data_IF_642103153167
#
_entry.id   IF_642103153167
#
_cell.length_a   1.000
_cell.length_b   1.000
_cell.length_c   1.000
_cell.angle_alpha   90.00
_cell.angle_beta   90.00
_cell.angle_gamma   90.00
#
_symmetry.space_group_name_H-M   'P 1'
#
loop_
_entity.id
_entity.type
_entity.pdbx_description
1 polymer ?
#
# COMPACT_ATOMS: atom_id res chain seq x y z
N UNK A 1 -2.02 -6.14 -16.73
CA UNK A 1 -3.02 -4.38 -16.02
C UNK A 1 -1.94 -3.35 -15.86
N UNK A 2 -2.11 -2.31 -16.42
CA UNK A 2 -1.16 -1.17 -16.48
C UNK A 2 -1.20 -0.67 -14.61
N UNK A 3 0.11 -0.97 -14.45
CA UNK A 3 0.64 -0.54 -12.99
C UNK A 3 0.65 1.37 -12.47
N UNK A 4 -0.03 1.87 -13.81
CA UNK A 4 0.31 3.38 -12.93
C UNK A 4 -1.16 3.45 -12.92
N UNK A 5 -1.89 2.89 -13.07
CA UNK A 5 -3.97 2.67 -12.76
C UNK A 5 -3.83 2.53 -11.25
N UNK A 6 -3.31 1.32 -10.68
CA UNK A 6 -3.38 1.13 -9.80
C UNK A 6 -2.62 1.92 -8.47
N UNK A 7 -1.84 3.48 -8.88
CA UNK A 7 -0.97 4.10 -8.69
C UNK A 7 -1.93 5.16 -8.31
N UNK A 8 -2.91 5.50 -9.29
CA UNK A 8 -3.69 6.57 -9.60
C UNK A 8 -5.31 6.40 -8.03
N UNK A 9 -5.28 4.96 -8.49
CA UNK A 9 -6.40 4.30 -7.77
C UNK A 9 -6.36 4.63 -5.97
N UNK A 10 -5.13 4.15 -5.75
CA UNK A 10 -4.54 4.38 -4.28
C UNK A 10 -4.60 6.21 -3.92
N UNK A 11 -4.14 6.75 -4.53
CA UNK A 11 -4.00 8.60 -4.64
C UNK A 11 -5.59 8.52 -4.54
N UNK A 12 -6.54 8.50 -5.47
CA UNK A 12 -7.90 8.74 -5.19
C UNK A 12 -8.47 8.32 -3.78
N UNK A 13 -8.00 7.44 -3.53
CA UNK A 13 -8.63 6.44 -2.35
C UNK A 13 -8.29 7.70 -1.16
N UNK A 14 -6.50 7.45 -0.89
CA UNK A 14 -6.14 8.69 -0.17
C UNK A 14 -7.22 9.98 0.27
N UNK A 15 -6.89 10.59 -1.31
CA UNK A 15 -8.51 11.62 -0.87
C UNK A 15 -9.22 11.54 -0.11
N UNK A 16 -10.15 10.55 -0.76
CA UNK A 16 -11.47 10.10 -0.52
C UNK A 16 -11.62 10.40 1.14
N UNK A 17 -10.41 9.19 2.04
CA UNK A 17 -9.78 9.18 3.10
C UNK A 17 -10.20 10.10 4.03
N UNK A 18 -9.38 11.26 3.61
CA UNK A 18 -8.67 12.37 4.15
C UNK A 18 -10.22 13.49 4.04
N UNK A 19 -10.52 13.66 2.69
CA UNK A 19 -12.05 14.39 3.13
C UNK A 19 -13.02 14.05 3.59
N UNK A 20 -13.00 12.57 3.68
CA UNK A 20 -14.44 12.13 4.59
C UNK A 20 -13.92 11.79 5.86
N UNK A 21 -12.85 12.39 6.26
CA UNK A 21 -12.53 11.91 7.89
C UNK A 21 -12.95 10.72 8.07
N UNK A 22 -12.16 9.54 7.31
CA UNK A 22 -12.58 8.04 7.70
C UNK A 22 -11.70 7.67 8.87
N UNK A 23 -10.60 8.30 8.83
CA UNK A 23 -9.24 7.87 10.32
C UNK A 23 -10.33 8.15 11.05
N UNK A 24 -10.78 9.05 11.23
CA UNK A 24 -11.84 8.99 12.72
C UNK A 24 -12.86 8.42 13.13
N UNK A 25 -13.50 7.15 12.07
CA UNK A 25 -14.43 6.69 12.16
C UNK A 25 -14.24 5.08 12.18
N UNK A 26 -12.60 4.41 11.01
CA UNK A 26 -12.70 3.55 11.65
C UNK A 26 -11.13 3.24 11.72
N UNK A 27 -10.81 2.40 12.58
CA UNK A 27 -9.78 2.29 13.27
C UNK A 27 -8.30 1.32 12.87
N UNK A 28 -9.01 0.51 11.61
CA UNK A 28 -8.16 -0.39 10.25
C UNK A 28 -9.02 -0.09 8.91
N UNK A 29 -8.48 -0.41 7.58
CA UNK A 29 -9.01 -0.08 6.92
C UNK A 29 -8.07 -1.67 5.66
N UNK A 30 -9.34 -2.22 5.05
CA UNK A 30 -8.93 -3.66 4.03
C UNK A 30 -8.91 -2.85 2.87
N UNK A 31 -7.59 -3.23 1.91
CA UNK A 31 -8.06 -2.70 0.88
C UNK A 31 -7.22 -3.50 -0.27
N UNK A 32 -8.27 -3.68 -1.03
CA UNK A 32 -7.85 -5.09 -2.14
C UNK A 32 -8.48 -4.10 -3.40
N UNK A 33 -7.11 -4.89 -4.24
CA UNK A 33 -7.66 -4.98 -5.77
C UNK A 33 -9.10 -5.36 -6.20
N UNK A 34 -9.93 -4.36 -6.88
CA UNK A 34 -11.28 -4.76 -7.71
C UNK A 34 -11.48 -6.21 -8.09
N UNK A 35 -10.03 -6.40 -9.08
CA UNK A 35 -10.32 -7.37 -9.90
C UNK A 35 -9.70 -8.43 -9.44
N UNK A 36 -9.79 -8.98 -8.09
CA UNK A 36 -8.91 -9.70 -7.34
C UNK A 36 -9.77 -10.48 -6.45
N UNK A 37 -10.29 -11.34 -6.56
CA UNK A 37 -10.85 -12.46 -4.97
C UNK A 37 -9.64 -12.97 -4.30
N UNK A 38 -9.83 -13.11 -2.94
CA UNK A 38 -9.22 -14.00 -2.10
C UNK A 38 -10.45 -14.86 -1.87
N UNK A 39 -9.95 -16.06 -2.06
CA UNK A 39 -10.67 -17.68 -1.54
C UNK A 39 -10.68 -18.03 -0.23
N UNK A 40 -9.53 -17.79 0.18
CA UNK A 40 -9.09 -18.03 1.68
C UNK A 40 -9.58 -16.88 2.29
N UNK A 41 -10.18 -17.70 3.85
CA UNK A 41 -10.67 -16.72 5.20
C UNK A 41 -9.99 -15.96 5.56
N UNK A 42 -10.29 -14.82 5.61
CA UNK A 42 -9.50 -13.41 6.14
C UNK A 42 -9.68 -13.43 7.47
N UNK A 43 -8.46 -13.74 7.87
CA UNK A 43 -7.49 -13.45 9.33
C UNK A 43 -8.84 -12.67 10.11
N UNK A 44 -9.20 -12.78 11.66
CA UNK A 44 -10.15 -12.04 12.09
C UNK A 44 -9.16 -10.84 12.53
N UNK A 45 -9.65 -9.99 13.10
CA UNK A 45 -9.50 -8.59 13.36
C UNK A 45 -8.91 -8.84 14.89
N UNK A 46 -8.64 -9.63 15.98
CA UNK A 46 -8.36 -10.40 16.87
C UNK A 46 -7.24 -10.58 16.51
N UNK A 47 -6.66 -10.98 15.30
CA UNK A 47 -5.64 -12.48 15.14
C UNK A 47 -4.55 -11.24 14.45
N UNK A 48 -4.59 -10.60 14.10
CA UNK A 48 -3.52 -8.89 13.14
C UNK A 48 -3.18 -8.19 14.79
N UNK A 49 -2.23 -7.88 14.72
CA UNK A 49 -1.73 -6.49 15.35
C UNK A 49 -2.08 -5.46 14.63
N UNK A 50 -2.39 -4.92 15.46
CA UNK A 50 -3.83 -3.43 14.76
C UNK A 50 -2.53 -2.03 15.18
N UNK A 51 -1.15 -2.66 14.84
CA UNK A 51 -0.17 -1.09 14.79
C UNK A 51 0.72 -1.11 13.39
N UNK A 52 0.59 -2.44 12.78
CA UNK A 52 1.15 -2.93 11.41
C UNK A 52 0.59 -2.91 10.34
N UNK A 53 1.15 -2.71 9.39
CA UNK A 53 0.80 -3.01 8.20
C UNK A 53 0.32 -4.93 7.84
N UNK A 54 -0.30 -5.22 7.24
CA UNK A 54 -0.75 -6.87 7.02
C UNK A 54 -0.71 -6.98 5.26
N UNK A 55 0.63 -7.56 4.58
CA UNK A 55 0.47 -7.77 3.28
C UNK A 55 0.33 -9.35 3.07
N UNK A 56 -0.51 -10.21 2.48
CA UNK A 56 -0.40 -11.03 2.03
C UNK A 56 1.30 -11.63 1.61
N UNK A 57 1.36 -13.24 1.61
CA UNK A 57 2.83 -13.42 0.63
C UNK A 57 2.45 -13.82 -0.43
N UNK A 58 3.23 -13.54 -1.37
CA UNK A 58 3.23 -14.25 -2.56
C UNK A 58 2.80 -13.36 -3.39
N UNK A 59 2.91 -13.35 -4.96
CA UNK A 59 3.24 -12.25 -6.08
C UNK A 59 3.58 -11.17 -5.88
N UNK A 60 4.95 -11.13 -5.01
CA UNK A 60 4.73 -10.17 -4.65
C UNK A 60 6.36 -9.50 -5.64
N UNK A 61 6.72 -10.38 -6.59
CA UNK A 61 7.77 -9.68 -8.06
C UNK A 61 8.83 -9.15 -7.28
N UNK A 62 9.34 -9.02 -6.27
CA UNK A 62 10.71 -9.11 -5.68
C UNK A 62 10.91 -7.78 -4.95
N UNK A 63 8.95 -7.44 -4.39
CA UNK A 63 8.73 -5.97 -3.63
C UNK A 63 7.63 -6.27 -2.81
N UNK A 64 6.63 -5.57 -2.62
CA UNK A 64 5.44 -5.84 -1.92
C UNK A 64 3.60 -6.01 -2.47
N UNK A 65 3.71 -7.03 -2.46
CA UNK A 65 1.86 -7.13 -3.35
C UNK A 65 1.18 -6.35 -3.04
N UNK A 66 0.55 -5.63 -4.26
CA UNK A 66 -0.48 -4.69 -4.29
C UNK A 66 -1.79 -5.03 -4.00
N UNK A 67 -1.83 -6.41 -3.97
CA UNK A 67 -3.34 -7.01 -3.98
C UNK A 67 -4.50 -7.00 -2.47
N UNK A 68 -3.55 -6.83 -1.48
CA UNK A 68 -4.20 -7.05 -0.36
C UNK A 68 -3.64 -6.14 0.91
N UNK A 69 -4.04 -5.37 1.56
CA UNK A 69 -3.56 -4.60 2.73
C UNK A 69 -4.54 -4.39 3.75
N UNK A 70 -4.26 -4.60 5.03
CA UNK A 70 -5.05 -4.52 6.14
C UNK A 70 -3.91 -3.37 6.77
N UNK A 71 -4.42 -1.84 7.03
CA UNK A 71 -3.77 -1.47 7.82
C UNK A 71 -4.43 -0.24 8.65
N UNK A 72 -3.93 -0.11 9.70
CA UNK A 72 -4.34 0.75 10.79
C UNK A 72 -3.92 2.31 10.54
N UNK A 73 -5.44 2.65 11.20
CA UNK A 73 -5.97 4.62 10.97
C UNK A 73 -4.42 5.38 10.53
N UNK A 74 -3.56 5.18 11.75
CA UNK A 74 -2.35 5.98 11.58
C UNK A 74 -1.51 5.45 10.63
N UNK A 75 -1.38 4.71 10.24
CA UNK A 75 -0.55 4.40 8.94
C UNK A 75 -1.12 4.56 7.73
N UNK A 76 -2.31 3.97 7.23
CA UNK A 76 -3.12 4.13 5.93
C UNK A 76 -2.94 5.17 4.69
N UNK A 77 -2.99 6.72 5.67
CA UNK A 77 -2.32 7.54 4.55
C UNK A 77 -0.94 7.70 4.26
N UNK A 78 0.17 7.35 4.91
CA UNK A 78 1.62 6.92 4.60
C UNK A 78 1.44 5.97 3.42
N UNK A 79 0.72 4.40 3.75
CA UNK A 79 0.78 3.47 2.28
C UNK A 79 -0.03 3.69 1.55
N UNK A 80 -1.03 4.35 1.21
CA UNK A 80 -1.67 4.96 -0.17
C UNK A 80 -0.52 6.30 -0.93
N UNK A 81 0.21 6.74 -0.07
CA UNK A 81 1.00 7.80 -0.94
C UNK A 81 2.20 7.51 -1.41
N UNK A 82 2.08 6.95 -3.14
CA UNK A 82 3.01 5.87 -3.58
C UNK A 82 3.49 7.05 -4.77
N UNK A 83 2.36 8.19 -5.30
CA UNK A 83 2.85 8.87 -6.28
C UNK A 83 3.46 10.67 -6.21
N UNK A 84 3.17 10.65 -4.62
CA UNK A 84 3.47 12.14 -4.46
C UNK A 84 4.77 12.60 -4.82
N UNK A 85 5.54 11.86 -3.79
CA UNK A 85 7.43 11.75 -4.24
C UNK A 85 7.61 11.64 -5.55
N UNK A 86 6.70 10.96 -6.48
CA UNK A 86 7.39 10.95 -7.64
C UNK A 86 7.06 11.78 -8.32
N UNK A 87 6.54 12.65 -8.53
CA UNK A 87 6.16 13.98 -8.98
C UNK A 87 7.62 15.21 -8.19
N UNK A 88 7.82 15.22 -7.12
CA UNK A 88 8.76 16.19 -6.38
C UNK A 88 10.42 15.54 -6.64
N UNK A 89 10.33 14.16 -6.42
CA UNK A 89 12.15 14.06 -7.06
C UNK A 89 11.86 13.03 -8.00
N UNK A 90 11.74 13.01 -9.10
CA UNK A 90 11.37 11.89 -10.34
C UNK A 90 12.69 11.39 -11.22
N UNK A 91 14.24 11.77 -10.23
CA UNK A 91 15.37 11.82 -10.63
C UNK A 91 15.85 10.24 -9.67
N UNK A 92 14.77 9.99 -8.35
CA UNK A 92 15.10 8.98 -7.73
C UNK A 92 14.32 7.95 -7.74
N UNK A 93 13.48 8.12 -8.96
CA UNK A 93 12.69 7.00 -8.96
C UNK A 93 13.26 6.56 -10.85
N UNK A 94 13.63 7.12 -11.64
CA UNK A 94 13.72 7.39 -13.20
C UNK A 94 14.92 7.45 -13.76
N UNK A 95 16.13 6.53 -12.86
CA UNK A 95 17.44 5.92 -13.17
C UNK A 95 17.04 5.16 -14.53
N UNK A 96 17.82 5.45 -15.25
CA UNK A 96 17.66 5.01 -16.76
C UNK A 96 17.93 3.48 -16.92
N UNK A 97 18.37 2.32 -15.54
CA UNK A 97 18.67 1.54 -15.26
C UNK A 97 17.65 0.46 -14.67
N UNK A 98 16.23 0.60 -14.42
CA UNK A 98 15.80 -0.32 -13.14
C UNK A 98 14.02 -0.13 -14.18
N UNK A 99 13.68 -0.92 -14.63
CA UNK A 99 12.30 -1.42 -14.48
C UNK A 99 11.63 -2.03 -13.69
N UNK A 100 11.07 -0.84 -12.70
CA UNK A 100 10.57 -0.89 -11.28
C UNK A 100 9.15 -1.33 -11.74
N UNK A 101 8.46 -2.60 -11.17
CA UNK A 101 7.60 -3.07 -11.14
C UNK A 101 7.00 -2.57 -10.31
N UNK A 102 5.19 -2.33 -10.06
CA UNK A 102 4.23 -1.77 -9.35
C UNK A 102 4.78 -2.18 -7.81
N UNK A 103 5.32 -3.93 -7.47
CA UNK A 103 5.27 -4.26 -5.89
C UNK A 103 6.65 -3.56 -5.40
N UNK A 104 7.63 -3.87 -6.32
CA UNK A 104 8.97 -2.92 -6.01
C UNK A 104 9.13 -1.45 -5.95
N UNK A 105 8.08 -0.58 -6.42
CA UNK A 105 7.56 0.75 -6.33
C UNK A 105 7.24 1.09 -5.03
N UNK A 106 6.15 0.11 -4.63
CA UNK A 106 5.72 -0.10 -3.50
C UNK A 106 6.74 -0.35 -2.08
N UNK A 107 7.58 -1.04 -2.37
CA UNK A 107 8.46 -1.44 -1.57
C UNK A 107 9.60 -0.01 -1.00
N UNK A 108 10.01 0.40 -2.17
CA UNK A 108 10.59 1.55 -2.47
C UNK A 108 9.88 2.88 -1.74
N UNK A 109 8.93 2.86 -1.62
CA UNK A 109 8.24 4.04 -1.36
C UNK A 109 7.43 3.72 0.42
N UNK A 110 7.30 2.78 0.46
CA UNK A 110 7.50 2.38 1.69
C UNK A 110 8.55 2.51 2.79
N UNK A 111 9.58 2.11 1.92
CA UNK A 111 11.32 1.86 2.92
C UNK A 111 11.49 3.29 2.76
N UNK A 112 11.19 4.52 1.89
CA UNK A 112 11.88 5.88 2.16
C UNK A 112 11.02 6.56 3.07
N UNK A 113 9.83 5.63 3.14
CA UNK A 113 8.94 6.65 4.75
C UNK A 113 8.96 5.75 6.36
N UNK A 114 10.01 4.88 5.93
CA UNK A 114 10.45 4.21 7.44
C UNK A 114 9.09 3.07 7.72
N UNK A 115 7.89 2.85 6.52
CA UNK A 115 6.98 2.01 7.15
C UNK A 115 7.49 0.50 6.67
N UNK A 116 8.24 0.27 6.37
CA UNK A 116 8.77 -1.35 5.84
C UNK A 116 10.40 -0.98 6.00
N UNK A 117 11.01 -1.95 6.96
CA UNK A 117 10.11 -3.30 7.52
C UNK A 117 9.51 -3.31 8.69
N UNK A 118 9.78 -2.39 9.14
CA UNK A 118 9.69 -2.71 10.38
C UNK A 118 8.15 -2.73 10.68
N UNK A 119 7.17 -1.75 10.50
CA UNK A 119 5.79 -2.09 10.04
C UNK A 119 5.13 -2.66 9.53
N UNK A 120 5.71 -3.72 9.01
CA UNK A 120 4.77 -4.29 7.96
C UNK A 120 5.57 -5.87 8.46
N UNK A 121 4.21 -6.76 8.23
CA UNK A 121 4.09 -8.09 8.43
C UNK A 121 3.34 -8.88 7.26
N UNK A 122 3.56 -10.15 7.34
CA UNK A 122 3.29 -11.19 6.53
C UNK A 122 2.74 -12.38 6.67
#
# INVERSE_FOLDING_TARGET
>A
GSGAIIFMIRYWLRQHIIELNLTSVYDRFIITRSDYVYKCDHPTMDELDPHVLWVPEGQDYGGITDRHLVAPSELILGALDILEPVFDHPERYFKRRFNVNPEQFIMLRWMAQNLFPDHVRR
#
